data_IF_401833689412
#
_entry.id   IF_401833689412
#
_cell.length_a   1.000
_cell.length_b   1.000
_cell.length_c   1.000
_cell.angle_alpha   90.00
_cell.angle_beta   90.00
_cell.angle_gamma   90.00
#
_symmetry.space_group_name_H-M   'P 1'
#
loop_
_entity.id
_entity.type
_entity.pdbx_description
1 polymer ?
#
# COMPACT_ATOMS: atom_id res chain seq x y z
N UNK A 1 26.03 -50.02 4.70
CA UNK A 1 25.04 -49.65 3.84
C UNK A 1 23.79 -49.06 5.14
N UNK A 2 23.73 -50.00 5.78
CA UNK A 2 22.51 -49.73 7.41
C UNK A 2 22.70 -48.48 8.04
N UNK A 3 24.32 -48.46 8.08
CA UNK A 3 24.92 -47.46 9.34
C UNK A 3 24.51 -45.84 8.58
N UNK A 4 25.31 -45.67 7.24
CA UNK A 4 25.11 -44.62 6.47
C UNK A 4 23.71 -43.95 5.84
N UNK A 5 22.70 -44.90 5.87
CA UNK A 5 21.17 -44.53 6.13
C UNK A 5 20.86 -44.01 7.27
N UNK A 6 21.18 -44.50 8.94
CA UNK A 6 20.56 -44.39 9.96
C UNK A 6 21.69 -42.81 10.33
N UNK A 7 22.68 -42.28 9.50
CA UNK A 7 23.19 -40.82 9.85
C UNK A 7 22.90 -40.18 9.57
N UNK A 8 21.91 -40.14 7.62
CA UNK A 8 20.92 -39.69 7.27
C UNK A 8 19.88 -38.84 7.60
N UNK A 9 19.26 -40.76 8.21
CA UNK A 9 18.35 -40.08 9.34
C UNK A 9 18.10 -39.11 10.15
N UNK A 10 19.20 -38.96 10.76
CA UNK A 10 19.86 -38.58 12.21
C UNK A 10 19.69 -36.73 11.60
N UNK A 11 20.58 -37.07 10.60
CA UNK A 11 21.08 -35.43 9.96
C UNK A 11 19.86 -34.89 9.87
N UNK A 12 18.76 -35.81 8.55
CA UNK A 12 17.53 -34.66 8.61
C UNK A 12 16.75 -34.63 9.62
N UNK A 13 16.84 -35.22 10.36
CA UNK A 13 15.71 -34.78 11.83
C UNK A 13 16.14 -33.93 12.43
N UNK A 14 17.75 -33.62 12.82
CA UNK A 14 18.45 -32.62 13.81
C UNK A 14 17.89 -31.39 12.52
N UNK A 15 17.88 -31.41 11.26
CA UNK A 15 17.33 -30.14 10.42
C UNK A 15 16.14 -29.71 10.44
N UNK A 16 14.88 -30.47 10.86
CA UNK A 16 13.66 -30.45 11.46
C UNK A 16 13.76 -29.44 12.43
N UNK A 17 14.20 -30.27 13.41
CA UNK A 17 14.39 -29.59 15.03
C UNK A 17 14.69 -28.09 15.00
N UNK A 18 15.41 -28.05 14.11
CA UNK A 18 15.54 -26.05 14.22
C UNK A 18 14.86 -25.17 12.64
N UNK A 19 13.92 -25.77 12.40
CA UNK A 19 12.88 -24.63 11.73
C UNK A 19 11.20 -24.93 12.69
N UNK A 20 11.58 -24.58 13.84
CA UNK A 20 11.03 -24.02 14.24
C UNK A 20 10.84 -22.46 14.61
N UNK A 21 9.58 -22.14 13.84
CA UNK A 21 9.14 -20.87 13.71
C UNK A 21 9.34 -20.11 15.03
N UNK A 22 9.72 -19.01 15.64
CA UNK A 22 9.72 -19.02 17.13
C UNK A 22 8.50 -18.13 17.01
N UNK A 23 7.42 -18.00 18.15
CA UNK A 23 6.43 -17.69 18.01
C UNK A 23 6.15 -16.17 17.98
N UNK A 24 5.77 -15.88 17.08
CA UNK A 24 5.89 -14.16 16.60
C UNK A 24 4.45 -13.61 16.81
N UNK A 25 4.14 -12.39 17.51
CA UNK A 25 3.12 -11.36 17.70
C UNK A 25 2.41 -10.87 16.67
N UNK A 26 2.09 -10.22 16.75
CA UNK A 26 0.93 -9.91 15.14
C UNK A 26 0.63 -7.80 16.01
N UNK A 27 1.54 -6.93 15.35
CA UNK A 27 1.41 -5.72 15.74
C UNK A 27 0.13 -5.17 14.33
N UNK A 28 -1.00 -4.49 14.87
CA UNK A 28 -1.53 -4.08 13.99
C UNK A 28 -1.43 -2.73 14.08
N UNK A 29 -1.62 -1.78 13.31
CA UNK A 29 -0.82 -0.29 13.11
C UNK A 29 -2.12 0.55 12.47
N UNK A 30 -2.08 1.19 12.85
CA UNK A 30 -3.06 2.70 12.86
C UNK A 30 -3.30 3.01 11.45
N UNK A 31 -2.56 2.70 10.40
CA UNK A 31 -2.29 2.65 9.05
C UNK A 31 -2.74 1.33 8.22
N UNK A 32 -2.96 0.47 8.67
CA UNK A 32 -4.03 -0.78 8.08
C UNK A 32 -3.16 -1.76 8.01
N UNK A 33 -1.41 -1.43 8.17
CA UNK A 33 -0.49 -2.59 7.67
C UNK A 33 -0.19 -3.40 9.01
N UNK A 34 -0.05 -4.91 8.48
CA UNK A 34 -0.24 -5.52 9.68
C UNK A 34 1.24 -6.27 9.70
N UNK A 35 2.14 -6.68 11.16
CA UNK A 35 3.41 -6.77 11.13
C UNK A 35 3.33 -7.62 11.76
N UNK A 36 3.49 -9.23 11.30
CA UNK A 36 4.07 -10.45 12.48
C UNK A 36 5.73 -10.44 12.65
N UNK A 37 5.86 -10.17 13.76
CA UNK A 37 7.36 -10.47 14.40
C UNK A 37 7.07 -10.47 15.84
N UNK A 38 8.36 -11.22 16.56
CA UNK A 38 8.64 -11.44 17.70
C UNK A 38 8.39 -9.87 18.44
N UNK A 39 7.86 -9.44 19.70
CA UNK A 39 7.81 -7.99 20.18
C UNK A 39 8.78 -8.23 21.56
N UNK A 40 9.85 -7.36 21.88
CA UNK A 40 10.77 -7.62 22.31
C UNK A 40 10.59 -6.71 23.91
N UNK A 41 9.78 -5.71 23.79
CA UNK A 41 9.51 -4.51 24.71
C UNK A 41 7.86 -3.58 24.16
N UNK A 42 7.34 -3.50 25.36
CA UNK A 42 6.21 -2.29 25.13
C UNK A 42 6.22 -1.77 26.06
N UNK A 43 6.42 -0.25 26.01
CA UNK A 43 6.91 0.28 27.12
C UNK A 43 5.53 1.45 26.82
N UNK A 44 5.22 2.10 27.36
CA UNK A 44 4.20 3.30 27.03
C UNK A 44 4.15 4.38 26.14
N UNK A 45 5.58 4.45 25.71
CA UNK A 45 5.84 5.48 24.40
C UNK A 45 5.57 4.47 23.23
N UNK A 46 6.75 3.70 22.87
CA UNK A 46 6.73 2.77 21.63
C UNK A 46 6.84 1.10 22.22
N UNK A 47 6.79 0.74 20.68
CA UNK A 47 7.01 -0.95 21.29
C UNK A 47 8.07 -1.20 20.14
N UNK A 48 8.94 -2.05 20.57
CA UNK A 48 10.34 -2.62 20.09
C UNK A 48 10.16 -3.48 19.76
N UNK A 49 10.34 -4.73 18.42
CA UNK A 49 10.06 -5.59 17.91
C UNK A 49 10.97 -5.79 16.84
N UNK A 50 11.38 -7.39 16.68
CA UNK A 50 12.59 -7.52 15.44
C UNK A 50 11.89 -7.36 14.19
N UNK A 51 13.16 -6.82 13.36
CA UNK A 51 12.82 -6.37 11.96
C UNK A 51 12.28 -7.78 11.38
N UNK A 52 11.11 -7.81 10.10
CA UNK A 52 10.48 -9.26 9.69
C UNK A 52 11.57 -9.40 9.09
N UNK A 53 12.28 -9.22 8.24
CA UNK A 53 13.24 -8.76 6.65
C UNK A 53 15.22 -9.66 7.70
N UNK A 54 14.99 -8.89 8.44
CA UNK A 54 16.45 -8.95 9.23
C UNK A 54 15.77 -9.04 10.71
N UNK A 55 16.66 -10.33 11.04
CA UNK A 55 16.36 -10.76 12.67
C UNK A 55 17.58 -10.28 13.32
N UNK A 56 18.52 -9.27 12.98
CA UNK A 56 19.60 -8.92 13.75
C UNK A 56 19.20 -7.30 14.43
N UNK A 57 18.01 -6.81 13.57
CA UNK A 57 17.85 -5.67 14.06
C UNK A 57 16.78 -5.29 14.61
N UNK A 58 16.50 -4.51 15.22
CA UNK A 58 15.17 -3.96 16.04
C UNK A 58 14.77 -2.54 15.72
N UNK A 59 13.28 -2.47 15.79
CA UNK A 59 12.58 -1.60 15.11
C UNK A 59 11.46 -1.17 16.20
N UNK A 60 11.53 0.33 16.28
CA UNK A 60 10.62 1.10 17.03
C UNK A 60 9.36 1.46 16.82
N UNK A 61 8.42 1.17 17.02
CA UNK A 61 7.39 1.96 16.71
C UNK A 61 6.37 2.96 18.02
N UNK A 62 5.98 3.95 17.48
CA UNK A 62 5.38 4.67 18.49
C UNK A 62 3.76 4.42 18.97
N UNK A 63 3.37 4.17 20.40
CA UNK A 63 1.94 3.90 20.54
C UNK A 63 1.27 4.18 20.05
N UNK A 64 1.33 5.91 19.36
CA UNK A 64 0.25 6.53 18.65
C UNK A 64 0.06 5.96 17.14
N UNK A 65 1.15 5.33 16.57
CA UNK A 65 0.78 4.59 15.30
C UNK A 65 0.69 3.15 15.43
N UNK A 66 0.27 2.76 16.84
CA UNK A 66 -0.25 1.46 17.13
C UNK A 66 -2.12 1.34 17.20
N UNK A 67 -2.13 0.40 16.63
CA UNK A 67 -3.72 0.46 17.29
C UNK A 67 -3.64 -1.07 18.04
N UNK A 68 -2.96 -1.81 18.07
CA UNK A 68 -2.91 -3.30 19.02
C UNK A 68 -2.06 -3.82 19.05
N UNK A 69 -1.48 -4.54 19.65
CA UNK A 69 -0.08 -6.04 19.37
C UNK A 69 -1.69 -7.42 20.07
N UNK A 70 -1.24 -8.38 19.30
CA UNK A 70 -2.11 -9.65 19.44
C UNK A 70 -0.78 -10.22 19.41
N UNK A 71 -0.58 -10.74 20.93
CA UNK A 71 0.74 -11.79 21.76
C UNK A 71 0.73 -13.28 20.95
N UNK A 72 1.34 -14.23 20.92
CA UNK A 72 1.40 -15.17 20.56
C UNK A 72 0.39 -16.39 21.54
N UNK A 73 0.20 -15.92 22.70
CA UNK A 73 -0.98 -16.97 23.73
C UNK A 73 -1.93 -16.30 23.76
N UNK A 74 -2.23 -15.41 22.91
CA UNK A 74 -3.73 -14.97 22.08
C UNK A 74 -4.41 -13.77 22.82
N UNK A 75 -3.40 -13.02 23.50
CA UNK A 75 -3.73 -11.74 24.23
C UNK A 75 -3.51 -10.82 23.78
N UNK A 76 -4.78 -9.96 23.45
CA UNK A 76 -4.74 -8.49 22.56
C UNK A 76 -4.44 -7.34 23.37
N UNK A 77 -3.90 -6.80 23.37
CA UNK A 77 -3.44 -5.45 23.83
C UNK A 77 -3.69 -4.36 23.47
N UNK A 78 -4.62 -3.58 23.56
CA UNK A 78 -5.08 -2.16 22.62
C UNK A 78 -4.34 -0.87 23.22
N UNK A 79 -3.21 -0.09 22.33
CA UNK A 79 -3.13 1.13 22.47
C UNK A 79 -3.99 2.23 22.38
N UNK A 80 -4.70 2.15 20.77
CA UNK A 80 -5.86 3.13 20.26
C UNK A 80 -6.85 3.10 21.75
N UNK A 81 -6.78 4.13 21.80
CA UNK A 81 -7.67 5.21 22.81
C UNK A 81 -8.28 6.26 21.81
N UNK A 82 -10.03 6.12 22.28
CA UNK A 82 -11.05 6.35 21.13
C UNK A 82 -10.84 8.27 22.02
N UNK A 83 -10.93 9.06 21.29
CA UNK A 83 -10.81 10.62 21.96
C UNK A 83 -12.12 11.55 20.78
N UNK A 84 -11.86 12.64 21.36
CA UNK A 84 -13.30 13.24 20.79
C UNK A 84 -12.69 14.46 19.47
N UNK A 85 -10.96 14.20 19.94
CA UNK A 85 -10.79 15.36 19.17
C UNK A 85 -9.74 15.21 17.88
N UNK A 86 -9.13 13.87 18.05
CA UNK A 86 -8.21 12.95 16.78
C UNK A 86 -8.92 11.77 16.36
N UNK A 87 -8.93 10.72 17.52
CA UNK A 87 -9.78 9.41 17.26
C UNK A 87 -11.15 9.58 17.68
N UNK A 88 -11.68 10.41 16.59
CA UNK A 88 -13.45 10.25 16.84
C UNK A 88 -14.11 8.86 16.65
N UNK A 89 -13.43 7.71 16.16
CA UNK A 89 -13.80 6.72 15.61
C UNK A 89 -13.95 5.28 17.43
N UNK A 90 -15.10 5.23 17.14
CA UNK A 90 -15.43 4.04 18.74
C UNK A 90 -13.77 2.48 17.64
N UNK A 91 -13.76 1.95 18.67
CA UNK A 91 -12.44 0.50 18.95
C UNK A 91 -12.56 -0.07 17.64
N UNK A 92 -13.88 -0.39 17.52
CA UNK A 92 -14.60 -1.60 16.39
C UNK A 92 -14.79 -0.76 15.22
N UNK A 93 -15.23 0.31 14.95
CA UNK A 93 -15.37 1.26 13.70
C UNK A 93 -13.90 1.22 13.20
N UNK A 94 -12.86 2.09 14.45
CA UNK A 94 -11.38 1.73 13.55
C UNK A 94 -10.82 0.46 13.36
N UNK A 95 -11.03 -0.24 13.76
CA UNK A 95 -10.96 -2.00 13.10
C UNK A 95 -11.58 -2.37 11.67
N UNK A 96 -12.56 -1.56 11.50
CA UNK A 96 -13.75 -1.95 10.24
C UNK A 96 -12.66 -0.89 9.16
N UNK A 97 -12.37 0.73 9.81
CA UNK A 97 -11.58 1.40 9.14
C UNK A 97 -10.21 0.65 8.46
N UNK A 98 -9.37 0.06 9.47
CA UNK A 98 -8.15 -0.28 8.91
C UNK A 98 -8.45 -1.90 8.05
N UNK A 99 -9.92 -2.41 8.36
CA UNK A 99 -9.99 -3.49 7.46
C UNK A 99 -10.11 -2.90 6.00
N UNK A 100 -10.98 -1.84 5.63
CA UNK A 100 -10.82 -1.40 4.62
C UNK A 100 -9.92 -0.65 3.55
N UNK A 101 -9.10 -0.34 4.68
CA UNK A 101 -7.57 0.28 3.99
C UNK A 101 -6.59 -0.60 3.35
N UNK A 102 -6.90 -2.28 4.54
CA UNK A 102 -6.08 -3.25 3.83
C UNK A 102 -6.46 -3.95 2.51
N UNK A 103 -7.68 -3.82 2.26
CA UNK A 103 -8.85 -4.21 1.12
C UNK A 103 -8.35 -3.48 -0.08
N UNK A 104 -8.52 -2.24 0.09
CA UNK A 104 -7.99 -1.71 -1.15
C UNK A 104 -6.43 -1.70 -1.21
N UNK A 105 -5.37 -1.66 -0.31
CA UNK A 105 -4.28 -1.80 -0.70
C UNK A 105 -4.12 -2.87 -1.33
N UNK A 106 -4.77 -3.77 -1.16
CA UNK A 106 -4.77 -5.49 -1.49
C UNK A 106 -5.23 -5.13 -2.97
N UNK A 107 -6.33 -4.79 -3.10
CA UNK A 107 -7.53 -5.05 -3.86
C UNK A 107 -7.71 -4.38 -5.28
N UNK A 108 -7.47 -2.92 -4.97
CA UNK A 108 -7.95 -1.67 -5.59
C UNK A 108 -7.02 -1.24 -6.26
N UNK A 109 -6.88 -1.62 -7.89
CA UNK A 109 -5.88 -1.13 -9.22
C UNK A 109 -7.01 0.12 -9.90
N UNK A 110 -6.25 0.97 -9.72
CA UNK A 110 -6.56 2.71 -10.59
C UNK A 110 -5.56 2.56 -11.91
N UNK A 111 -5.96 1.41 -12.82
CA UNK A 111 -6.09 1.65 -13.99
C UNK A 111 -6.37 2.56 -15.03
N UNK A 112 -7.60 2.85 -14.68
CA UNK A 112 -8.23 3.84 -15.64
C UNK A 112 -7.95 5.31 -15.34
N UNK A 113 -7.42 5.71 -14.12
CA UNK A 113 -6.87 6.86 -13.94
C UNK A 113 -5.12 7.11 -14.38
N UNK A 114 -4.20 6.13 -14.36
CA UNK A 114 -3.19 5.80 -15.11
C UNK A 114 -3.31 5.80 -16.02
N UNK A 115 -4.39 5.17 -17.11
CA UNK A 115 -4.26 5.60 -18.53
C UNK A 115 -4.89 6.73 -19.20
N UNK A 116 -6.12 7.39 -18.57
CA UNK A 116 -6.59 8.45 -18.61
C UNK A 116 -5.82 9.53 -18.59
N UNK A 117 -5.00 10.13 -17.22
CA UNK A 117 -3.75 10.61 -17.36
C UNK A 117 -2.80 10.71 -18.39
N UNK A 118 -2.41 9.43 -18.92
CA UNK A 118 -1.40 8.95 -19.61
C UNK A 118 -2.16 9.34 -21.24
N UNK A 119 -3.48 9.32 -21.42
CA UNK A 119 -3.73 9.88 -22.89
C UNK A 119 -3.51 11.49 -22.74
N UNK A 120 -4.08 12.08 -21.72
CA UNK A 120 -4.29 13.65 -21.13
C UNK A 120 -2.35 14.49 -21.94
N UNK A 121 -1.46 13.23 -20.58
CA UNK A 121 -0.75 13.81 -21.03
C UNK A 121 -0.11 13.13 -22.64
N UNK A 122 -0.15 12.62 -23.25
CA UNK A 122 0.39 12.62 -24.42
C UNK A 122 -0.22 13.01 -25.55
N UNK A 123 -1.41 13.94 -24.96
CA UNK A 123 -2.14 14.50 -26.32
C UNK A 123 -1.29 16.33 -25.84
N UNK A 124 -1.34 16.29 -24.03
CA UNK A 124 -0.70 18.07 -23.99
C UNK A 124 0.57 18.02 -24.55
N UNK A 125 1.79 16.45 -24.73
CA UNK A 125 2.69 16.86 -24.88
C UNK A 125 2.99 16.85 -26.42
N UNK A 126 2.10 16.19 -27.82
CA UNK A 126 1.99 16.80 -28.62
C UNK A 126 1.69 17.99 -29.16
N UNK A 127 1.05 18.68 -28.17
CA UNK A 127 1.14 20.00 -28.63
C UNK A 127 2.31 21.05 -28.80
N UNK A 128 3.50 20.33 -28.26
CA UNK A 128 4.95 21.03 -28.15
C UNK A 128 4.39 22.19 -27.66
N UNK A 129 3.53 22.80 -27.03
CA UNK A 129 3.57 23.86 -26.09
C UNK A 129 4.18 23.96 -24.66
N UNK A 130 4.27 25.25 -24.69
CA UNK A 130 4.73 25.27 -22.56
C UNK A 130 3.36 24.72 -22.05
N UNK A 131 2.29 24.83 -22.28
CA UNK A 131 1.00 24.54 -21.66
C UNK A 131 1.02 23.18 -22.09
N UNK A 132 1.10 22.43 -22.71
CA UNK A 132 1.29 20.98 -22.74
C UNK A 132 0.65 20.15 -20.97
N UNK A 133 1.64 20.74 -20.52
CA UNK A 133 1.35 19.95 -19.22
C UNK A 133 0.18 19.90 -17.76
N UNK A 134 -1.06 21.20 -18.66
CA UNK A 134 -1.83 21.84 -17.77
C UNK A 134 -3.00 20.77 -18.16
N UNK A 135 -3.22 19.80 -19.51
CA UNK A 135 -3.60 18.64 -19.03
C UNK A 135 -3.86 17.43 -18.07
N UNK A 136 -2.78 17.05 -18.03
CA UNK A 136 -2.56 16.37 -17.41
C UNK A 136 -2.77 16.72 -15.75
N UNK A 137 -2.14 18.00 -15.35
CA UNK A 137 -2.38 18.60 -14.26
C UNK A 137 -3.81 19.00 -13.75
N UNK A 138 -4.78 18.78 -14.87
CA UNK A 138 -5.98 19.18 -14.73
C UNK A 138 -6.63 18.01 -14.37
N UNK A 139 -6.85 16.88 -15.18
CA UNK A 139 -6.93 15.44 -14.74
C UNK A 139 -6.30 14.75 -13.50
N UNK A 140 -5.21 15.17 -13.16
CA UNK A 140 -4.56 14.81 -11.45
C UNK A 140 -5.58 15.62 -10.90
N UNK A 141 -5.93 16.96 -10.74
CA UNK A 141 -6.73 17.54 -9.63
C UNK A 141 -8.03 17.19 -9.27
N UNK A 142 -8.63 16.48 -10.56
CA UNK A 142 -10.02 16.06 -10.35
C UNK A 142 -10.21 14.51 -10.52
N UNK A 143 -9.37 13.87 -10.56
CA UNK A 143 -9.37 12.21 -10.54
C UNK A 143 -9.61 11.41 -9.40
N UNK A 144 -9.54 12.34 -7.98
CA UNK A 144 -9.47 11.66 -6.57
C UNK A 144 -11.29 12.31 -6.43
N UNK A 145 -12.06 13.38 -6.75
CA UNK A 145 -13.31 13.52 -6.56
C UNK A 145 -14.16 12.65 -6.78
N UNK A 146 -14.49 11.73 -8.31
CA UNK A 146 -15.58 10.70 -8.03
C UNK A 146 -15.63 9.63 -6.70
N UNK A 147 -16.95 9.36 -6.57
CA UNK A 147 -16.76 8.31 -5.71
C UNK A 147 -16.26 6.96 -6.26
N UNK A 148 -15.47 6.32 -5.05
CA UNK A 148 -14.53 4.46 -5.59
C UNK A 148 -15.55 3.77 -5.66
N UNK A 149 -15.90 2.81 -7.04
CA UNK A 149 -16.56 1.80 -7.19
C UNK A 149 -15.99 0.46 -6.46
N UNK A 150 -16.45 0.15 -5.08
CA UNK A 150 -15.74 -1.13 -4.71
C UNK A 150 -16.59 -1.92 -5.43
N UNK A 151 -15.19 -3.51 -5.44
CA UNK A 151 -15.74 -3.84 -6.22
C UNK A 151 -15.81 -5.57 -4.98
N UNK A 152 -16.20 -6.94 -5.35
CA UNK A 152 -16.85 -7.29 -4.48
C UNK A 152 -15.65 -8.38 -4.41
N UNK A 153 -14.61 -8.50 -5.37
CA UNK A 153 -13.74 -9.49 -5.57
C UNK A 153 -12.29 -8.66 -4.42
N UNK A 154 -12.70 -7.30 -4.08
CA UNK A 154 -11.46 -7.11 -3.39
C UNK A 154 -11.70 -6.65 -2.22
N UNK A 155 -13.24 -7.24 -2.01
CA UNK A 155 -13.19 -7.44 -0.51
C UNK A 155 -13.26 -8.65 0.17
N UNK A 156 -12.68 -8.46 1.40
CA UNK A 156 -12.37 -9.69 1.85
C UNK A 156 -13.30 -10.30 2.91
N UNK A 157 -14.35 -9.35 3.21
CA UNK A 157 -15.68 -10.28 3.92
C UNK A 157 -17.05 -8.92 3.19
N UNK A 158 -17.94 -9.53 2.60
CA UNK A 158 -19.01 -8.22 1.92
C UNK A 158 -19.74 -7.88 2.82
N UNK A 159 -19.76 -8.82 4.12
CA UNK A 159 -20.68 -7.90 5.16
C UNK A 159 -19.79 -6.56 5.78
N UNK A 160 -19.18 -6.24 5.11
CA UNK A 160 -18.25 -5.03 5.90
C UNK A 160 -18.65 -3.78 5.17
N UNK A 161 -18.93 -3.99 3.97
CA UNK A 161 -19.46 -2.65 3.25
C UNK A 161 -21.01 -2.21 4.04
N UNK A 162 -21.22 -2.63 4.42
CA UNK A 162 -22.34 -2.07 5.16
C UNK A 162 -22.02 -1.01 6.88
N UNK A 163 -20.79 -0.83 6.71
CA UNK A 163 -20.24 0.11 7.72
C UNK A 163 -19.87 1.20 7.03
N UNK A 164 -19.81 2.46 7.38
CA UNK A 164 -19.22 3.98 7.09
C UNK A 164 -18.08 3.39 7.28
N UNK A 165 -17.28 3.43 8.47
CA UNK A 165 -16.07 3.44 8.55
C UNK A 165 -15.18 2.46 7.64
N UNK A 166 -15.48 1.35 7.38
CA UNK A 166 -14.88 0.29 6.40
C UNK A 166 -14.93 1.11 4.92
N UNK A 167 -15.64 1.80 4.67
CA UNK A 167 -15.91 2.52 3.27
C UNK A 167 -14.89 3.96 3.30
N UNK A 168 -14.92 4.16 4.26
CA UNK A 168 -14.05 5.52 4.58
C UNK A 168 -12.47 4.84 3.76
N UNK A 169 -12.04 4.01 4.81
CA UNK A 169 -10.93 3.57 5.03
C UNK A 169 -10.57 2.80 3.89
N UNK A 170 -11.57 2.33 2.89
CA UNK A 170 -11.13 1.66 1.36
C UNK A 170 -10.82 2.82 0.74
N UNK A 171 -11.72 3.71 0.69
CA UNK A 171 -12.00 5.06 -0.08
C UNK A 171 -10.55 6.49 -0.16
N UNK A 172 -10.36 6.39 1.11
CA UNK A 172 -8.74 6.90 1.66
C UNK A 172 -7.59 5.97 0.72
N UNK A 173 -7.61 4.52 0.72
CA UNK A 173 -6.78 4.51 0.03
C UNK A 173 -6.47 4.15 -1.50
N UNK A 174 -8.23 3.93 -1.74
CA UNK A 174 -8.18 3.92 -2.88
C UNK A 174 -7.99 5.37 -4.11
N UNK A 175 -8.27 6.43 -3.31
CA UNK A 175 -8.15 7.81 -4.15
C UNK A 175 -6.86 8.02 -4.11
N UNK A 176 -5.82 7.83 -2.63
CA UNK A 176 -4.31 7.33 -2.81
C UNK A 176 -3.73 7.06 -4.03
N UNK A 177 -4.48 5.89 -4.32
CA UNK A 177 -3.73 4.91 -5.42
C UNK A 177 -4.36 5.78 -7.02
N UNK A 178 -5.47 6.50 -7.02
CA UNK A 178 -5.68 6.93 -7.87
C UNK A 178 -5.06 8.38 -8.48
N UNK A 179 -4.60 9.30 -7.51
CA UNK A 179 -4.10 10.18 -7.49
C UNK A 179 -2.43 9.72 -8.15
N UNK A 180 -1.51 8.54 -7.26
CA UNK A 180 -0.59 8.15 -7.59
C UNK A 180 -0.64 8.10 -8.65
N UNK A 181 -1.27 7.10 -9.12
CA UNK A 181 -1.22 5.82 -11.28
C UNK A 181 -1.53 7.64 -12.00
N UNK A 182 -2.50 8.49 -11.38
CA UNK A 182 -2.21 9.52 -12.16
C UNK A 182 -1.20 10.24 -12.29
N UNK A 183 -0.49 10.84 -11.24
CA UNK A 183 1.15 11.60 -11.22
C UNK A 183 1.89 10.55 -12.52
N UNK A 184 1.90 9.38 -12.48
CA UNK A 184 2.39 8.44 -12.81
C UNK A 184 2.30 8.50 -14.37
N UNK A 185 1.16 8.13 -15.01
CA UNK A 185 0.53 8.33 -16.21
C UNK A 185 1.33 9.57 -16.81
N UNK A 186 0.77 10.11 -16.13
CA UNK A 186 0.84 11.79 -16.74
C UNK A 186 1.94 11.89 -17.33
N UNK A 187 2.91 12.18 -16.32
CA UNK A 187 4.29 11.96 -16.72
C UNK A 187 4.88 11.25 -17.57
N UNK A 188 4.50 10.03 -17.68
CA UNK A 188 5.18 9.31 -19.39
C UNK A 188 4.31 9.80 -19.91
N UNK A 189 3.07 10.21 -20.18
CA UNK A 189 2.06 10.76 -21.36
C UNK A 189 2.44 11.75 -21.87
N UNK A 190 3.10 12.71 -21.27
CA UNK A 190 3.60 14.01 -21.51
C UNK A 190 5.33 13.33 -22.25
N UNK A 191 5.93 12.98 -21.55
CA UNK A 191 7.27 12.69 -22.17
C UNK A 191 6.80 11.88 -23.77
N UNK A 192 6.51 10.74 -23.23
CA UNK A 192 6.12 10.26 -24.79
C UNK A 192 5.06 11.50 -25.74
N UNK A 193 4.56 11.69 -25.53
CA UNK A 193 4.05 12.87 -26.51
C UNK A 193 4.96 14.45 -27.01
N UNK A 194 5.80 14.41 -25.94
CA UNK A 194 7.38 15.31 -26.43
C UNK A 194 8.08 14.80 -27.04
N UNK A 195 8.49 13.35 -27.30
CA UNK A 195 9.51 12.63 -27.74
C UNK A 195 8.73 12.67 -29.29
N UNK A 196 7.32 12.13 -29.19
CA UNK A 196 6.22 12.17 -30.73
C UNK A 196 6.73 13.64 -31.54
N UNK A 197 5.97 14.80 -30.32
CA UNK A 197 6.05 15.92 -31.19
C UNK A 197 7.31 16.00 -31.80
N UNK A 198 8.70 16.09 -31.10
CA UNK A 198 10.01 16.73 -32.23
C UNK A 198 10.33 15.52 -32.86
N UNK A 199 10.15 14.06 -33.16
CA UNK A 199 10.16 13.09 -34.19
C UNK A 199 9.47 13.67 -35.53
N UNK A 200 8.02 14.18 -35.32
CA UNK A 200 7.24 14.56 -36.24
C UNK A 200 7.84 15.53 -36.78
N UNK A 201 8.00 16.25 -35.97
CA UNK A 201 8.66 18.09 -36.35
C UNK A 201 9.97 17.89 -37.51
N UNK A 202 10.69 16.93 -37.00
CA UNK A 202 12.20 16.25 -37.84
C UNK A 202 11.51 16.13 -38.89
N UNK A 203 10.67 15.33 -39.09
CA UNK A 203 10.57 14.61 -40.13
C UNK A 203 9.58 15.51 -40.97
N UNK A 204 9.15 16.31 -40.76
CA UNK A 204 7.72 17.87 -41.41
C UNK A 204 8.65 18.91 -41.83
N UNK A 205 10.28 19.13 -41.12
CA UNK A 205 10.57 20.49 -41.23
C UNK A 205 11.95 19.79 -41.30
N UNK A 206 13.03 18.95 -42.51
CA UNK A 206 14.10 18.78 -42.26
C UNK A 206 15.06 20.02 -42.43
N UNK A 207 16.23 19.50 -41.80
CA UNK A 207 17.07 20.89 -40.93
C UNK A 207 17.79 21.74 -42.29
N UNK A 208 17.15 21.62 -43.79
CA UNK A 208 17.46 22.30 -44.58
C UNK A 208 16.99 23.44 -45.36
N UNK A 209 15.63 24.09 -44.21
CA UNK A 209 14.44 24.93 -44.66
C UNK A 209 14.81 26.12 -44.03
N UNK A 210 15.74 26.14 -43.18
CA UNK A 210 16.14 27.57 -41.83
C UNK A 210 16.78 28.18 -42.71
#
# INVERSE_FOLDING_TARGET
MKRLFFIAICFCLTNFLLAQKKPADTLYLMNGNVIVSPVLDSSFLAATFVDPEDSTKRQHIENENLFAIKYHNGQTFYYYKEDTIQNYFSRDEMNMYMQGERDAKKGFKAKGSFYGTMACGLVGGLSGTFFGPLLPIAYFATVGIPKVKIKHNTISNPANVDFDSYLLGYERVARAKRRKASLIGGGIGLVAGYVLWACLRNSIYPAGWR
#
